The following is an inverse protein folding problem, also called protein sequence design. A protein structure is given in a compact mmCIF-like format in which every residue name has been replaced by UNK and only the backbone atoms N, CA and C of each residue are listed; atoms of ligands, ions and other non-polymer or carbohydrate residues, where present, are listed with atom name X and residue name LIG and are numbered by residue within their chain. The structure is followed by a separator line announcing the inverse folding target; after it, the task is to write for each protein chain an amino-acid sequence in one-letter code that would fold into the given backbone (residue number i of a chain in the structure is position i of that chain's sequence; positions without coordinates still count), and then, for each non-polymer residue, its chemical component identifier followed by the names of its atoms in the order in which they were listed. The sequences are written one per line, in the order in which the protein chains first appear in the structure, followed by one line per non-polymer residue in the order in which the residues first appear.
data_IF_726971378685
#
_entry.id   IF_726971378685
#
_cell.length_a   1.000
_cell.length_b   1.000
_cell.length_c   1.000
_cell.angle_alpha   90.00
_cell.angle_beta   90.00
_cell.angle_gamma   90.00
#
_symmetry.space_group_name_H-M   'P 1'
#
loop_
_entity.id
_entity.type
_entity.pdbx_description
1 polymer ?
#
# COMPACT_ATOMS: atom_id res chain seq x y z
N UNK A 1 24.68 -12.33 21.09
CA UNK A 1 23.27 -12.60 22.36
C UNK A 1 21.95 -11.83 22.49
N UNK A 2 22.31 -10.62 21.54
CA UNK A 2 20.85 -9.87 21.78
C UNK A 2 19.78 -10.32 20.70
N UNK A 3 20.16 -10.79 19.64
CA UNK A 3 18.92 -10.68 18.56
C UNK A 3 18.02 -11.58 18.68
N UNK A 4 18.39 -12.80 18.93
CA UNK A 4 17.44 -14.55 19.22
C UNK A 4 16.81 -13.90 20.30
N UNK A 5 16.37 -13.05 21.20
CA UNK A 5 15.96 -12.60 22.63
C UNK A 5 14.62 -11.53 21.82
N UNK A 6 14.77 -10.63 20.85
CA UNK A 6 14.05 -9.58 20.29
C UNK A 6 13.05 -10.55 19.59
N UNK A 7 13.35 -11.43 18.58
CA UNK A 7 12.30 -12.56 18.03
C UNK A 7 10.95 -13.11 19.35
N UNK A 8 12.09 -13.43 20.15
CA UNK A 8 11.29 -14.06 21.16
C UNK A 8 10.16 -13.17 21.72
N UNK A 9 10.03 -12.19 21.99
CA UNK A 9 9.41 -11.00 22.73
C UNK A 9 8.02 -10.52 21.43
N UNK A 10 8.23 -10.66 20.31
CA UNK A 10 7.22 -10.54 19.77
C UNK A 10 6.51 -11.98 19.34
N UNK A 11 6.75 -12.73 19.51
CA UNK A 11 6.05 -13.76 19.72
C UNK A 11 5.02 -14.80 20.74
N UNK A 12 5.09 -14.02 22.14
CA UNK A 12 4.50 -14.12 23.12
C UNK A 12 3.37 -13.70 22.79
N UNK A 13 2.86 -13.11 22.76
CA UNK A 13 1.35 -12.19 22.11
C UNK A 13 0.84 -11.31 21.68
N UNK A 14 1.35 -11.34 20.36
CA UNK A 14 1.04 -10.25 19.08
C UNK A 14 0.86 -11.08 17.80
N UNK A 15 0.03 -10.53 17.64
CA UNK A 15 -1.02 -10.73 16.39
C UNK A 15 0.76 -10.55 15.43
N UNK A 16 1.13 -11.29 14.14
CA UNK A 16 2.15 -11.14 13.01
C UNK A 16 2.16 -9.83 12.50
N UNK A 17 3.19 -9.13 12.40
CA UNK A 17 3.67 -7.39 11.86
C UNK A 17 2.91 -7.48 10.44
N UNK A 18 2.72 -9.03 9.96
CA UNK A 18 2.03 -9.31 8.46
C UNK A 18 1.30 -9.18 8.53
N UNK A 19 0.32 -9.63 9.25
CA UNK A 19 -0.78 -10.28 9.46
C UNK A 19 -1.75 -8.49 9.42
N UNK A 20 -1.17 -7.52 10.51
CA UNK A 20 -1.45 -6.16 10.62
C UNK A 20 -1.07 -5.22 9.21
N UNK A 21 -0.30 -5.55 8.45
CA UNK A 21 -0.02 -5.01 6.62
C UNK A 21 -1.11 -5.38 6.03
N UNK A 22 -1.31 -6.86 5.97
CA UNK A 22 -2.11 -7.38 5.12
C UNK A 22 -3.69 -6.78 5.53
N UNK A 23 -4.16 -6.32 6.47
CA UNK A 23 -5.38 -6.15 7.28
C UNK A 23 -5.84 -4.66 6.77
N UNK A 24 -4.18 -3.84 6.96
CA UNK A 24 -4.55 -2.30 7.01
C UNK A 24 -4.79 -2.12 5.17
N UNK A 25 -3.52 -3.03 4.20
CA UNK A 25 -3.35 -2.73 2.68
C UNK A 25 -4.72 -3.22 2.12
N UNK A 26 -5.50 -4.08 2.91
CA UNK A 26 -6.84 -5.01 2.13
C UNK A 26 -7.79 -4.04 2.49
N UNK A 27 -7.46 -3.71 3.28
CA UNK A 27 -8.93 -3.01 4.49
C UNK A 27 -10.38 -2.55 3.19
N UNK A 28 -11.44 -2.43 3.89
CA UNK A 28 -12.40 -2.36 3.06
C UNK A 28 -13.84 -1.96 3.78
N UNK A 29 -14.46 -1.56 3.88
CA UNK A 29 -15.90 -1.32 4.59
C UNK A 29 -15.93 0.14 5.24
N UNK A 30 -16.88 0.48 5.68
CA UNK A 30 -17.22 1.60 6.61
C UNK A 30 -15.48 2.22 7.65
N UNK A 31 -15.09 3.31 7.22
CA UNK A 31 -14.21 3.57 8.10
C UNK A 31 -14.75 4.13 9.31
N UNK A 32 -15.90 4.33 10.28
CA UNK A 32 -15.94 4.30 11.30
C UNK A 32 -16.29 2.95 12.22
N UNK A 33 -16.19 1.96 11.56
CA UNK A 33 -16.77 0.22 12.28
C UNK A 33 -15.12 -0.48 11.60
N UNK A 34 -14.44 -0.38 10.93
CA UNK A 34 -13.16 -0.87 10.84
C UNK A 34 -11.84 0.69 10.50
N UNK A 35 -11.40 0.01 11.43
CA UNK A 35 -10.07 1.04 11.67
C UNK A 35 -9.01 0.98 10.70
N UNK A 36 -9.21 0.14 10.05
CA UNK A 36 -7.68 -0.05 8.81
C UNK A 36 -8.03 0.37 7.65
N UNK A 37 -9.48 0.78 7.93
CA UNK A 37 -10.11 1.24 6.42
C UNK A 37 -10.15 2.46 6.58
N UNK A 38 -9.99 3.56 7.54
CA UNK A 38 -9.61 4.91 7.76
C UNK A 38 -7.55 5.07 6.73
N UNK A 39 -7.35 4.37 6.60
CA UNK A 39 -5.75 4.44 5.53
C UNK A 39 -6.38 4.81 4.53
N UNK A 40 -7.84 4.82 4.19
CA UNK A 40 -7.89 4.77 2.58
C UNK A 40 -9.04 6.18 2.68
N UNK A 41 -9.21 7.04 4.04
CA UNK A 41 -9.93 8.27 3.35
C UNK A 41 -8.83 9.59 3.77
N UNK A 42 -7.38 9.38 3.96
CA UNK A 42 -6.39 10.08 4.29
C UNK A 42 -5.57 10.41 2.82
N UNK A 43 -5.76 9.13 1.81
CA UNK A 43 -5.22 9.80 0.70
C UNK A 43 -5.93 9.49 -0.47
N UNK A 44 -6.64 10.14 -1.29
CA UNK A 44 -7.49 10.84 -2.47
C UNK A 44 -7.56 9.78 -3.50
N UNK A 45 -6.36 9.55 -4.05
CA UNK A 45 -6.22 8.79 -5.45
C UNK A 45 -5.13 7.35 -5.15
N UNK A 46 -5.21 7.06 -6.39
CA UNK A 46 -4.36 5.39 -6.61
C UNK A 46 -2.63 6.31 -6.25
N UNK A 47 -2.24 7.57 -6.73
CA UNK A 47 -0.76 7.90 -6.70
C UNK A 47 -0.37 8.56 -5.01
N UNK A 48 -1.31 8.67 -4.37
CA UNK A 48 -0.98 9.36 -2.92
C UNK A 48 -1.13 7.99 -2.49
N UNK A 49 -2.20 6.83 -2.49
CA UNK A 49 -2.09 5.24 -2.01
C UNK A 49 -0.40 5.30 -1.98
N UNK A 50 -0.08 5.03 -3.17
CA UNK A 50 1.36 4.53 -3.60
C UNK A 50 2.21 5.41 -3.00
N UNK A 51 2.36 6.43 -2.88
CA UNK A 51 3.36 6.96 -1.93
C UNK A 51 3.37 7.05 -0.83
N UNK A 52 1.93 7.06 -0.09
CA UNK A 52 2.11 6.64 1.39
C UNK A 52 2.46 5.66 1.77
N UNK A 53 2.22 4.79 0.85
CA UNK A 53 2.29 2.95 1.10
C UNK A 53 4.01 2.89 1.28
N UNK A 54 4.77 3.28 0.23
CA UNK A 54 6.50 3.29 -0.16
C UNK A 54 6.89 4.24 0.87
N UNK A 55 6.40 4.79 1.66
CA UNK A 55 6.81 5.88 2.50
C UNK A 55 6.68 5.06 3.90
N UNK A 56 5.75 4.35 4.33
CA UNK A 56 5.37 4.15 5.88
C UNK A 56 6.16 2.94 5.35
N UNK A 57 6.28 1.65 4.72
CA UNK A 57 6.29 0.46 4.15
C UNK A 57 7.66 0.25 3.81
N UNK A 58 7.92 1.10 2.86
CA UNK A 58 9.65 0.69 1.94
C UNK A 58 10.22 2.00 2.73
N UNK A 59 10.32 2.94 3.25
CA UNK A 59 11.11 4.16 3.15
C UNK A 59 11.48 5.22 2.33
N UNK A 60 10.85 4.58 1.05
CA UNK A 60 10.89 5.36 -0.04
C UNK A 60 9.83 6.36 -0.48
N UNK A 61 10.65 7.55 -1.08
CA UNK A 61 9.60 8.72 -1.38
C UNK A 61 9.93 8.47 -3.09
N UNK A 62 8.52 8.52 -3.56
CA UNK A 62 8.49 8.44 -4.84
C UNK A 62 7.89 9.26 -5.80
N UNK A 63 7.34 10.34 -4.95
CA UNK A 63 6.84 11.63 -5.51
C UNK A 63 7.55 12.29 -6.49
N UNK A 64 9.07 12.81 -6.04
CA UNK A 64 9.99 12.75 -7.04
C UNK A 64 9.89 12.24 -9.05
N UNK A 65 9.82 10.62 -8.97
CA UNK A 65 9.57 10.05 -10.03
C UNK A 65 8.09 10.37 -10.77
N UNK A 66 7.05 10.72 -9.76
CA UNK A 66 5.40 11.44 -10.67
C UNK A 66 5.68 12.08 -11.87
N UNK A 67 6.61 13.55 -11.83
CA UNK A 67 7.14 14.29 -13.54
C UNK A 67 7.75 13.77 -14.06
N UNK A 68 8.70 13.28 -13.72
CA UNK A 68 9.95 12.77 -14.53
C UNK A 68 11.12 11.37 -13.55
N UNK A 69 11.76 10.99 -14.26
CA UNK A 69 12.66 10.32 -13.75
C UNK A 69 14.56 11.39 -13.67
N UNK A 70 14.20 11.38 -12.32
CA UNK A 70 16.33 12.04 -12.13
C UNK A 70 17.00 11.09 -12.29
N UNK A 71 18.55 11.24 -13.14
CA UNK A 71 19.13 10.26 -13.23
C UNK A 71 20.13 9.84 -11.91
N UNK A 72 19.70 10.30 -10.42
CA UNK A 72 20.06 9.88 -9.27
C UNK A 72 19.40 8.76 -8.63
N UNK A 73 17.80 9.05 -9.29
CA UNK A 73 16.77 8.46 -8.54
C UNK A 73 16.70 6.79 -9.18
N UNK A 74 16.44 5.99 -7.71
CA UNK A 74 16.62 4.12 -8.37
C UNK A 74 15.48 4.12 -9.21
N UNK A 75 14.07 5.02 -8.72
CA UNK A 75 12.73 4.79 -9.35
C UNK A 75 12.68 5.33 -10.07
N UNK A 76 11.89 4.75 -12.05
CA UNK A 76 11.43 5.64 -12.88
C UNK A 76 10.48 6.33 -12.56
N UNK A 77 9.59 7.23 -13.58
CA UNK A 77 8.45 7.78 -13.60
C UNK A 77 7.58 5.95 -13.93
N UNK A 78 7.66 5.06 -14.76
CA UNK A 78 7.30 3.80 -14.86
C UNK A 78 7.00 3.38 -14.09
N UNK A 79 7.95 2.69 -12.68
CA UNK A 79 7.98 2.48 -11.35
C UNK A 79 6.81 3.25 -10.48
N UNK A 80 6.54 4.12 -10.30
CA UNK A 80 5.74 4.97 -9.63
C UNK A 80 4.54 4.87 -10.24
N UNK A 81 4.46 4.81 -11.83
CA UNK A 81 2.76 4.61 -12.21
C UNK A 81 2.37 3.10 -11.82
N UNK A 82 3.42 2.15 -12.00
CA UNK A 82 3.08 0.62 -12.09
C UNK A 82 2.86 0.15 -10.56
N UNK A 83 3.58 0.60 -9.06
CA UNK A 83 3.29 0.33 -8.11
C UNK A 83 1.92 1.73 -7.83
N UNK A 84 1.37 2.20 -8.36
CA UNK A 84 0.01 3.17 -8.23
C UNK A 84 -0.48 2.46 -9.06
N UNK A 85 -0.36 1.40 -9.94
CA UNK A 85 -1.43 0.47 -10.17
C UNK A 85 -2.41 -0.34 -9.16
N UNK A 86 -1.63 -1.09 -8.31
CA UNK A 86 -1.91 -1.57 -6.85
C UNK A 86 -2.95 -1.00 -6.09
N UNK A 87 -3.55 0.59 -6.55
CA UNK A 87 -4.48 0.85 -5.65
C UNK A 87 -5.19 1.67 -6.81
N UNK A 88 -5.55 1.23 -7.91
CA UNK A 88 -6.15 1.18 -9.05
C UNK A 88 -7.58 1.59 -8.86
N UNK A 89 -7.83 0.56 -8.51
CA UNK A 89 -9.28 -0.37 -8.37
C UNK A 89 -9.91 0.23 -7.05
N UNK A 90 -9.16 1.37 -5.76
CA UNK A 90 -9.67 1.46 -4.53
C UNK A 90 -10.32 2.64 -4.95
N UNK A 91 -11.57 2.66 -4.29
CA UNK A 91 -12.92 3.44 -4.63
C UNK A 91 -14.03 3.44 -2.83
N UNK A 92 -14.13 4.75 -3.21
CA UNK A 92 -14.81 5.27 -2.24
C UNK A 92 -16.49 5.88 -2.07
N UNK A 93 -17.16 4.96 -1.19
CA UNK A 93 -18.89 5.72 -1.07
C UNK A 93 -19.20 6.39 -0.32
N UNK A 94 -19.74 7.42 -0.67
CA UNK A 94 -20.65 7.98 0.74
C UNK A 94 -22.06 6.90 0.57
N UNK A 95 -22.29 6.76 1.87
CA UNK A 95 -23.10 6.15 2.43
C UNK A 95 -24.11 6.81 3.60
N UNK A 96 -25.40 6.84 3.35
CA UNK A 96 -26.38 8.23 4.38
C UNK A 96 -27.08 6.71 5.00
N UNK A 97 -26.68 5.76 4.80
CA UNK A 97 -27.16 4.70 5.73
C UNK A 97 -26.49 3.66 6.86
N UNK A 98 -25.33 4.28 7.01
CA UNK A 98 -24.79 3.40 7.63
C UNK A 98 -24.18 4.23 9.23
N UNK A 99 -24.69 5.60 8.83
CA UNK A 99 -23.65 6.59 9.69
C UNK A 99 -24.97 6.81 11.09
N UNK A 100 -24.66 7.12 12.29
CA UNK A 100 -25.27 7.92 13.17
C UNK A 100 -25.01 9.16 12.82
N UNK A 101 -24.47 9.90 11.95
CA UNK A 101 -24.26 11.37 11.28
C UNK A 101 -24.90 11.58 10.14
N UNK A 102 -25.04 10.59 9.25
CA UNK A 102 -25.61 10.45 7.52
C UNK A 102 -24.31 11.03 6.85
N UNK A 103 -23.32 10.60 6.94
CA UNK A 103 -22.41 10.81 5.85
C UNK A 103 -20.77 9.78 6.34
N UNK A 104 -21.56 8.41 5.57
CA UNK A 104 -20.32 7.69 5.59
C UNK A 104 -19.67 7.20 4.80
N UNK A 105 -18.05 7.22 5.35
CA UNK A 105 -17.38 6.65 3.82
C UNK A 105 -16.98 5.13 3.95
N UNK A 106 -17.25 5.14 2.89
CA UNK A 106 -16.92 3.10 2.64
C UNK A 106 -16.09 2.79 1.33
N UNK A 107 -14.72 2.12 1.87
CA UNK A 107 -14.22 1.84 1.40
C UNK A 107 -14.49 0.27 0.53
N UNK A 108 -14.31 0.86 -0.94
CA UNK A 108 -14.38 -0.73 -1.76
C UNK A 108 -13.23 -0.89 -2.71
N UNK A 109 -13.87 -2.45 -3.25
CA UNK A 109 -12.85 -2.42 -4.29
C UNK A 109 -13.89 -2.59 -5.98
N UNK A 110 -13.40 -1.80 -7.07
CA UNK A 110 -14.22 -1.80 -8.44
C UNK A 110 -13.65 -2.88 -8.76
N UNK A 111 -14.31 -3.68 -10.01
CA UNK A 111 -14.08 -4.78 -11.07
C UNK A 111 -13.31 -4.04 -11.75
N UNK A 112 -12.67 -2.75 -11.85
CA UNK A 112 -12.08 -2.27 -12.77
C UNK A 112 -11.37 -0.74 -12.84
N UNK A 113 -10.13 -0.57 -13.39
CA UNK A 113 -9.71 0.62 -12.70
C UNK A 113 -8.24 0.61 -13.43
N UNK A 114 -7.55 1.51 -14.10
CA UNK A 114 -6.08 1.04 -14.64
C UNK A 114 -5.56 2.55 -13.91
N UNK A 115 -4.24 2.58 -13.86
CA UNK A 115 -2.96 3.94 -14.11
C UNK A 115 -2.47 3.68 -15.54
N UNK A 116 -2.30 5.32 -15.94
CA UNK A 116 -1.63 5.46 -17.51
C UNK A 116 -0.57 6.19 -17.16
N UNK A 117 0.76 5.64 -17.73
CA UNK A 117 1.76 6.36 -17.38
C UNK A 117 1.45 7.92 -18.13
N UNK A 118 1.81 9.06 -17.49
CA UNK A 118 1.28 10.42 -18.08
C UNK A 118 1.75 10.89 -19.19
N UNK A 119 3.11 10.66 -19.33
CA UNK A 119 4.03 10.96 -20.42
C UNK A 119 3.24 10.33 -22.33
N UNK A 120 3.22 8.42 -21.76
CA UNK A 120 4.02 7.94 -23.14
C UNK A 120 2.09 7.03 -23.17
N UNK A 121 0.80 7.29 -22.09
CA UNK A 121 -0.22 7.31 -22.27
C UNK A 121 -0.10 5.20 -22.33
N UNK A 122 0.57 4.82 -21.84
CA UNK A 122 0.63 3.28 -21.77
C UNK A 122 0.02 3.18 -20.54
N UNK A 123 -1.01 1.91 -19.85
CA UNK A 123 -1.79 1.19 -19.12
C UNK A 123 -0.18 0.42 -18.25
N UNK A 124 -0.41 0.80 -17.04
CA UNK A 124 0.94 0.16 -16.21
C UNK A 124 0.38 -0.78 -15.61
N UNK A 125 0.78 -2.74 -15.51
CA UNK A 125 0.51 -3.40 -15.08
C UNK A 125 0.89 -3.31 -13.22
N UNK A 126 -0.09 -3.74 -12.61
CA UNK A 126 1.13 -3.56 -11.21
C UNK A 126 1.96 -4.51 -10.93
N UNK A 127 3.36 -3.57 -10.09
CA UNK A 127 4.27 -4.17 -10.03
C UNK A 127 4.97 -3.41 -8.95
N UNK A 128 5.37 -4.26 -8.09
CA UNK A 128 6.44 -3.81 -6.88
C UNK A 128 7.70 -2.90 -7.32
N UNK A 129 8.30 -2.05 -6.29
CA UNK A 129 9.20 -1.79 -6.42
C UNK A 129 10.49 -2.73 -6.71
N UNK A 130 11.22 -2.37 -7.70
CA UNK A 130 12.17 -3.74 -8.15
C UNK A 130 11.67 -5.02 -8.42
N UNK A 131 10.51 -5.40 -8.53
CA UNK A 131 9.62 -6.90 -8.62
C UNK A 131 8.99 -6.51 -9.93
N UNK A 132 8.77 -8.07 -10.42
CA UNK A 132 7.84 -8.33 -11.65
C UNK A 132 6.53 -7.53 -11.43
N UNK A 133 5.83 -7.39 -12.48
CA UNK A 133 4.53 -7.51 -12.92
C UNK A 133 3.83 -8.40 -11.73
N UNK A 134 2.55 -8.15 -11.34
CA UNK A 134 1.55 -9.25 -10.50
C UNK A 134 0.29 -8.58 -10.26
N UNK A 135 -0.63 -9.60 -10.50
CA UNK A 135 -2.01 -8.67 -10.80
C UNK A 135 -2.56 -9.84 -10.01
N UNK A 136 -3.98 -9.29 -9.45
CA UNK A 136 -5.06 -10.08 -8.65
C UNK A 136 -6.50 -9.97 -8.95
N UNK A 137 -7.57 -11.17 -10.03
CA UNK A 137 -8.70 -10.30 -10.39
C UNK A 137 -9.48 -9.95 -9.48
N UNK A 138 -9.69 -10.13 -8.07
CA UNK A 138 -10.82 -9.08 -7.58
C UNK A 138 -9.75 -8.17 -7.11
N UNK A 139 -8.80 -8.34 -6.37
CA UNK A 139 -8.04 -6.98 -5.44
C UNK A 139 -6.70 -6.97 -5.06
N UNK A 140 -5.76 -6.02 -6.74
CA UNK A 140 -4.56 -6.32 -6.60
C UNK A 140 -4.28 -5.57 -5.51
N UNK A 141 -4.47 -5.38 -4.39
CA UNK A 141 -3.61 -4.97 -3.04
C UNK A 141 -3.38 -5.88 -1.94
N UNK A 142 -3.78 -7.33 -2.21
CA UNK A 142 -3.18 -8.46 -1.91
C UNK A 142 -1.74 -9.15 -1.97
N UNK A 143 -1.71 -9.15 -3.65
CA UNK A 143 -0.19 -9.80 -4.04
C UNK A 143 0.49 -8.30 -3.40
N UNK A 144 0.22 -7.22 -2.97
CA UNK A 144 0.99 -5.95 -2.97
C UNK A 144 1.04 -6.11 -1.47
N UNK A 145 0.32 -6.49 -0.37
CA UNK A 145 0.69 -6.66 0.60
C UNK A 145 1.56 -8.26 1.24
N UNK A 146 1.31 -9.31 0.59
CA UNK A 146 2.53 -10.28 0.57
C UNK A 146 3.77 -10.11 0.22
N UNK A 147 3.79 -9.24 -0.86
CA UNK A 147 5.27 -8.56 -1.13
C UNK A 147 5.73 -7.84 -0.02
N UNK A 148 4.87 -6.96 0.22
CA UNK A 148 5.24 -5.81 1.29
C UNK A 148 6.00 -6.84 2.86
N UNK A 149 5.15 -7.65 2.92
CA UNK A 149 5.77 -8.39 4.29
C UNK A 149 6.62 -9.70 3.73
N UNK A 150 7.02 -10.37 2.57
CA UNK A 150 8.14 -11.22 2.03
C UNK A 150 9.18 -10.91 2.93
N UNK A 151 9.77 -12.26 3.39
CA UNK A 151 11.27 -12.20 3.86
C UNK A 151 12.59 -11.32 2.77
N UNK A 152 11.86 -11.77 1.35
CA UNK A 152 13.18 -11.12 0.42
C UNK A 152 13.20 -9.55 0.34
N UNK A 153 11.86 -8.71 1.03
CA UNK A 153 12.02 -7.19 0.75
C UNK A 153 12.52 -6.45 1.97
N UNK A 154 14.03 -6.49 1.60
CA UNK A 154 15.04 -5.67 2.41
C UNK A 154 14.78 -3.94 2.59
N UNK A 155 13.81 -3.58 1.93
CA UNK A 155 13.35 -2.06 2.30
C UNK A 155 12.38 -2.08 3.40
N UNK A 156 11.59 -3.07 3.45
CA UNK A 156 10.58 -3.38 4.23
C UNK A 156 10.76 -3.33 5.99
N UNK A 157 11.69 -4.63 5.38
CA UNK A 157 12.38 -5.35 7.13
C UNK A 157 13.12 -4.21 7.82
N UNK A 158 13.95 -2.63 7.06
CA UNK A 158 14.84 -2.15 7.32
C UNK A 158 14.18 -1.24 7.70
N UNK A 159 12.95 -0.50 7.02
CA UNK A 159 11.93 0.21 7.35
C UNK A 159 11.57 0.09 8.76
N UNK A 160 11.10 -0.90 8.70
CA UNK A 160 10.12 -1.50 10.02
C UNK A 160 11.27 -1.46 11.40
N UNK A 161 12.21 -2.12 10.90
CA UNK A 161 13.33 -1.87 12.05
C UNK A 161 13.29 -0.37 12.79
N UNK A 162 13.95 0.38 11.71
CA UNK A 162 14.28 1.81 12.00
C UNK A 162 13.28 2.31 12.72
N UNK A 163 11.68 1.84 12.40
CA UNK A 163 10.65 2.87 13.16
C UNK A 163 9.53 2.56 14.23
N UNK A 164 9.54 0.87 14.54
CA UNK A 164 8.87 0.52 15.14
C UNK A 164 9.54 -0.55 16.46
N UNK A 165 10.89 -0.92 16.08
CA UNK A 165 11.48 -1.86 16.67
C UNK A 165 12.54 -1.11 17.57
N UNK A 166 12.85 0.54 17.46
CA UNK A 166 14.13 1.33 18.23
C UNK A 166 14.22 1.63 19.80
#
# INVERSE_FOLDING_TARGET
MGDAQLDQRFAENHRPFSEFVHELITAKGSIYSSGPASYFKIHSNSADLAEATAQLFLGVRLQCAKCHHHPFEKYSQADYYAFSAFFSRVGNKNSEEFGLFGRESVVMVRSSGDVRHARTGQIMAPSPLDGEPIDHELDRRIPLADWLTSPGNRDFARSVSNRYVA
#
